data_IF_805214542429
#
_entry.id   IF_805214542429
#
_cell.length_a   1.000
_cell.length_b   1.000
_cell.length_c   1.000
_cell.angle_alpha   90.00
_cell.angle_beta   90.00
_cell.angle_gamma   90.00
#
_symmetry.space_group_name_H-M   'P 1'
#
loop_
_entity.id
_entity.type
_entity.pdbx_description
1 polymer ?
#
# COMPACT_ATOMS: atom_id res chain seq x y z
N UNK A 1 -2.09 -60.84 -29.87
CA UNK A 1 -1.84 -59.67 -29.46
C UNK A 1 -3.02 -58.71 -28.80
N UNK A 2 -3.46 -58.89 -27.46
CA UNK A 2 -5.51 -58.67 -27.81
C UNK A 2 -5.22 -57.11 -27.49
N UNK A 3 -5.76 -56.67 -28.26
CA UNK A 3 -6.01 -54.90 -28.53
C UNK A 3 -7.32 -55.12 -27.24
N UNK A 4 -7.21 -54.78 -26.41
CA UNK A 4 -8.55 -54.32 -25.01
C UNK A 4 -9.00 -52.86 -25.90
N UNK A 5 -10.34 -52.59 -26.50
CA UNK A 5 -10.31 -51.45 -27.03
C UNK A 5 -11.01 -50.79 -25.91
N UNK A 6 -10.86 -49.61 -25.80
CA UNK A 6 -10.83 -48.92 -24.65
C UNK A 6 -12.29 -48.64 -25.05
N UNK A 7 -13.12 -48.48 -23.64
CA UNK A 7 -14.55 -47.81 -23.92
C UNK A 7 -14.66 -46.53 -23.94
N UNK A 8 -15.05 -45.55 -24.88
CA UNK A 8 -14.98 -44.23 -25.54
C UNK A 8 -16.01 -43.35 -24.49
N UNK A 9 -15.68 -42.43 -23.90
CA UNK A 9 -17.07 -41.32 -23.15
C UNK A 9 -18.10 -41.33 -23.88
N UNK A 10 -18.80 -41.53 -23.15
CA UNK A 10 -20.75 -40.61 -23.55
C UNK A 10 -20.80 -39.45 -23.67
N UNK A 11 -21.74 -39.04 -24.36
CA UNK A 11 -22.06 -37.65 -24.64
C UNK A 11 -22.98 -37.22 -23.37
N UNK A 12 -23.28 -38.20 -22.62
CA UNK A 12 -24.16 -37.55 -21.54
C UNK A 12 -23.38 -37.42 -20.20
N UNK A 13 -22.25 -38.09 -20.37
CA UNK A 13 -21.21 -38.15 -19.26
C UNK A 13 -20.47 -36.61 -19.53
N UNK A 14 -19.68 -36.22 -20.66
CA UNK A 14 -19.54 -34.98 -20.86
C UNK A 14 -20.41 -33.79 -20.42
N UNK A 15 -21.81 -34.23 -20.93
CA UNK A 15 -22.33 -32.81 -20.55
C UNK A 15 -22.63 -32.35 -19.25
N UNK A 16 -22.70 -33.67 -18.34
CA UNK A 16 -22.83 -33.88 -16.55
C UNK A 16 -21.25 -33.46 -16.53
N UNK A 17 -20.30 -33.43 -16.48
CA UNK A 17 -19.09 -32.67 -16.49
C UNK A 17 -19.22 -30.77 -16.49
N UNK A 18 -19.57 -30.56 -17.42
CA UNK A 18 -19.01 -29.25 -17.98
C UNK A 18 -20.64 -28.47 -17.38
N UNK A 19 -21.02 -29.27 -16.75
CA UNK A 19 -22.84 -28.58 -16.26
C UNK A 19 -22.45 -28.46 -14.36
N UNK A 20 -21.45 -29.21 -14.21
CA UNK A 20 -20.99 -29.22 -13.08
C UNK A 20 -19.64 -28.71 -12.54
N UNK A 21 -18.93 -28.54 -13.65
CA UNK A 21 -17.36 -27.70 -13.53
C UNK A 21 -18.15 -25.72 -13.46
N UNK A 22 -19.21 -25.63 -14.24
CA UNK A 22 -20.11 -24.43 -14.69
C UNK A 22 -20.50 -23.90 -13.28
N UNK A 23 -21.24 -24.91 -12.32
CA UNK A 23 -21.62 -24.36 -11.21
C UNK A 23 -20.90 -24.42 -10.08
N UNK A 24 -19.89 -25.67 -10.07
CA UNK A 24 -18.42 -25.20 -9.28
C UNK A 24 -17.75 -23.89 -9.73
N UNK A 25 -18.02 -23.09 -10.43
CA UNK A 25 -16.87 -22.12 -10.86
C UNK A 25 -17.60 -21.00 -10.47
N UNK A 26 -18.55 -20.73 -10.42
CA UNK A 26 -19.83 -19.92 -10.29
C UNK A 26 -19.68 -19.77 -8.71
N UNK A 27 -19.36 -20.83 -8.19
CA UNK A 27 -19.46 -20.70 -7.01
C UNK A 27 -18.39 -20.77 -5.76
N UNK A 28 -17.27 -20.65 -6.45
CA UNK A 28 -16.03 -20.43 -6.10
C UNK A 28 -15.71 -18.88 -6.61
N UNK A 29 -16.14 -18.25 -7.59
CA UNK A 29 -16.46 -16.82 -7.18
C UNK A 29 -16.98 -15.92 -6.67
N UNK A 30 -17.60 -16.33 -6.49
CA UNK A 30 -18.60 -15.99 -5.12
C UNK A 30 -18.34 -15.63 -3.53
N UNK A 31 -17.10 -17.09 -3.72
CA UNK A 31 -16.60 -16.89 -2.44
C UNK A 31 -15.18 -15.70 -2.27
N UNK A 32 -14.82 -15.72 -3.02
CA UNK A 32 -13.45 -14.58 -3.38
C UNK A 32 -14.33 -13.28 -3.20
N UNK A 33 -13.61 -12.22 -2.58
CA UNK A 33 -14.16 -10.83 -3.15
C UNK A 33 -12.75 -10.35 -3.59
N UNK A 34 -12.95 -10.52 -4.95
CA UNK A 34 -11.56 -10.05 -5.74
C UNK A 34 -11.38 -8.32 -5.82
N UNK A 35 -12.08 -7.59 -5.52
CA UNK A 35 -12.12 -6.00 -5.28
C UNK A 35 -11.03 -5.89 -3.63
N UNK A 36 -11.62 -6.78 -2.89
CA UNK A 36 -11.14 -6.49 -1.43
C UNK A 36 -9.47 -7.10 -1.51
N UNK A 37 -9.39 -8.15 -1.86
CA UNK A 37 -8.03 -8.56 -2.73
C UNK A 37 -7.25 -7.75 -2.91
N UNK A 38 -7.77 -7.12 -4.10
CA UNK A 38 -6.60 -5.80 -5.10
C UNK A 38 -6.66 -4.53 -4.32
N UNK A 39 -7.65 -4.27 -3.16
CA UNK A 39 -7.22 -3.10 -2.29
C UNK A 39 -6.24 -3.31 -1.16
N UNK A 40 -6.57 -4.21 -0.71
CA UNK A 40 -5.08 -4.98 -0.10
C UNK A 40 -3.85 -5.11 -0.63
N UNK A 41 -3.40 -5.60 -1.72
CA UNK A 41 -2.61 -5.27 -2.64
C UNK A 41 -1.87 -4.00 -2.29
N UNK A 42 -2.95 -2.94 -3.15
CA UNK A 42 -2.75 -1.70 -3.13
C UNK A 42 -1.97 -1.36 -1.58
N UNK A 43 -2.93 -0.85 -1.00
CA UNK A 43 -2.99 -0.60 1.12
C UNK A 43 -0.80 -1.47 1.35
N UNK A 44 -0.99 -2.66 0.92
CA UNK A 44 0.46 -3.19 0.90
C UNK A 44 1.79 -2.52 0.21
N UNK A 45 1.50 -1.97 -1.01
CA UNK A 45 2.19 -1.31 -1.71
C UNK A 45 2.53 0.05 -1.18
N UNK A 46 1.08 0.99 -0.43
CA UNK A 46 1.45 2.21 0.40
C UNK A 46 1.95 1.96 1.40
N UNK A 47 2.05 1.31 2.34
CA UNK A 47 2.61 0.68 3.58
C UNK A 47 4.04 0.31 3.00
N UNK A 48 4.78 -0.63 2.13
CA UNK A 48 5.93 -0.40 1.48
C UNK A 48 6.58 0.70 1.13
N UNK A 49 5.50 1.69 0.42
CA UNK A 49 6.44 2.89 -0.34
C UNK A 49 6.54 3.91 0.69
N UNK A 50 5.72 3.97 1.64
CA UNK A 50 5.89 4.89 3.04
C UNK A 50 6.99 4.25 3.75
N UNK A 51 6.84 3.52 4.22
CA UNK A 51 8.21 2.93 5.21
C UNK A 51 9.52 3.25 4.27
N UNK A 52 9.22 2.85 3.02
CA UNK A 52 10.57 3.29 1.96
C UNK A 52 11.11 5.09 2.12
N UNK A 53 10.03 5.83 2.01
CA UNK A 53 10.27 7.21 2.59
C UNK A 53 10.66 7.14 3.83
N UNK A 54 10.09 6.99 4.49
CA UNK A 54 10.62 7.11 5.92
C UNK A 54 12.05 6.83 6.27
N UNK A 55 12.32 5.52 5.78
CA UNK A 55 13.84 5.19 6.18
C UNK A 55 14.81 6.39 4.98
N UNK A 56 14.30 6.43 4.03
CA UNK A 56 15.39 7.74 3.19
C UNK A 56 15.24 8.64 3.82
N UNK A 57 14.66 9.67 4.53
CA UNK A 57 14.33 10.39 5.39
C UNK A 57 15.19 10.38 6.91
N UNK A 58 15.26 8.66 7.88
CA UNK A 58 15.76 8.32 8.21
C UNK A 58 17.39 8.31 8.30
N UNK A 59 17.83 7.90 7.03
CA UNK A 59 19.36 7.94 6.39
C UNK A 59 19.77 9.25 6.31
N UNK A 60 19.17 10.33 5.31
CA UNK A 60 19.17 11.67 5.30
C UNK A 60 19.40 12.24 6.39
N UNK A 61 18.92 12.46 7.83
CA UNK A 61 19.11 13.03 8.97
C UNK A 61 20.10 12.21 9.54
N UNK A 62 20.84 11.07 9.61
CA UNK A 62 21.75 10.14 9.88
C UNK A 62 23.35 10.76 9.32
N UNK A 63 22.77 11.08 8.11
CA UNK A 63 23.93 12.08 6.92
C UNK A 63 24.51 13.27 6.96
N UNK A 64 23.05 14.12 7.36
CA UNK A 64 22.97 15.48 7.21
C UNK A 64 22.71 16.57 8.70
N UNK A 65 22.44 15.35 9.18
CA UNK A 65 21.44 16.05 11.33
C UNK A 65 20.69 16.85 10.71
N UNK A 66 19.93 17.22 9.51
CA UNK A 66 18.58 17.80 9.20
C UNK A 66 18.03 17.03 8.34
N UNK A 67 16.78 17.29 8.25
CA UNK A 67 15.92 16.51 7.35
C UNK A 67 15.86 17.56 6.12
N UNK A 68 15.20 17.17 4.94
CA UNK A 68 15.10 16.84 3.49
C UNK A 68 14.65 18.70 3.37
N UNK A 69 13.32 18.73 4.54
CA UNK A 69 12.52 20.05 4.16
C UNK A 69 13.45 21.20 5.14
N UNK A 70 13.91 21.26 6.21
CA UNK A 70 15.20 21.69 6.73
C UNK A 70 16.17 22.63 5.73
N UNK A 71 16.50 21.21 4.92
CA UNK A 71 17.87 21.59 4.14
C UNK A 71 17.28 22.62 3.39
N UNK A 72 16.01 22.84 2.47
CA UNK A 72 15.31 22.94 1.39
C UNK A 72 14.58 24.52 1.72
N UNK A 73 14.85 24.81 3.27
CA UNK A 73 14.14 25.86 4.30
C UNK A 73 12.85 25.93 4.09
N UNK A 74 12.05 24.73 4.50
CA UNK A 74 10.60 24.54 4.28
C UNK A 74 10.60 24.38 5.97
N UNK A 75 9.29 24.76 6.13
CA UNK A 75 8.75 24.11 7.54
C UNK A 75 8.57 22.52 7.79
N UNK A 76 8.37 22.13 8.98
CA UNK A 76 8.33 20.82 9.66
C UNK A 76 7.04 20.65 8.81
N UNK A 77 6.56 18.99 7.90
CA UNK A 77 5.41 19.00 7.62
C UNK A 77 4.71 18.34 8.41
N UNK A 78 3.28 18.98 8.67
CA UNK A 78 2.27 18.88 9.03
C UNK A 78 0.89 18.48 8.48
N UNK A 79 1.21 16.75 8.56
CA UNK A 79 -0.16 16.67 7.33
C UNK A 79 -0.16 16.93 5.57
N UNK A 80 1.20 17.14 5.70
CA UNK A 80 1.85 17.51 4.16
C UNK A 80 1.80 16.03 3.30
N UNK A 81 0.82 16.43 1.95
CA UNK A 81 0.59 15.54 1.11
C UNK A 81 2.06 15.46 0.33
N UNK A 82 2.22 13.62 0.17
CA UNK A 82 3.68 13.60 -0.38
C UNK A 82 4.15 13.85 -2.07
N UNK A 83 2.35 14.33 -2.68
CA UNK A 83 2.47 14.35 -4.47
C UNK A 83 2.58 16.08 -4.50
N UNK A 84 2.43 16.56 -3.07
CA UNK A 84 2.28 18.18 -3.44
C UNK A 84 3.95 19.00 -3.49
N UNK A 85 3.40 20.13 -4.00
CA UNK A 85 5.01 20.39 -4.35
C UNK A 85 6.43 20.39 -3.33
N UNK A 86 6.04 20.99 -2.05
CA UNK A 86 6.49 20.44 -0.95
C UNK A 86 7.34 19.26 -1.11
N UNK A 87 6.32 17.94 -0.72
CA UNK A 87 6.29 16.63 -0.44
C UNK A 87 7.49 16.08 -1.95
N UNK A 88 7.45 16.67 -3.21
CA UNK A 88 8.11 16.63 -4.20
C UNK A 88 9.47 16.73 -4.23
N UNK A 89 9.20 18.25 -3.48
CA UNK A 89 10.74 18.59 -3.67
C UNK A 89 12.02 17.91 -2.23
N UNK A 90 11.03 17.47 -1.27
CA UNK A 90 11.69 16.40 -0.47
C UNK A 90 12.25 15.12 -1.38
N UNK A 91 11.68 14.25 -1.92
CA UNK A 91 12.53 13.56 -2.77
C UNK A 91 13.11 13.83 -4.02
N UNK A 92 13.32 14.95 -4.40
CA UNK A 92 14.24 15.66 -5.18
C UNK A 92 15.08 15.59 -4.73
N UNK A 93 15.02 16.14 -3.41
CA UNK A 93 16.66 16.67 -2.10
C UNK A 93 17.27 15.08 -2.26
N UNK A 94 16.30 13.93 -1.40
CA UNK A 94 16.55 13.11 -1.66
C UNK A 94 17.52 12.00 -2.72
N UNK A 95 16.90 12.28 -3.90
CA UNK A 95 17.53 11.72 -5.34
C UNK A 95 18.65 12.76 -5.51
N UNK A 96 19.33 14.21 -5.22
CA UNK A 96 20.24 14.91 -5.79
C UNK A 96 21.29 14.63 -4.21
N UNK A 97 20.97 13.99 -3.70
CA UNK A 97 22.30 13.20 -2.42
C UNK A 97 21.75 11.91 -2.81
N UNK A 98 21.63 11.26 -3.54
CA UNK A 98 21.96 9.79 -3.63
C UNK A 98 20.78 8.60 -2.59
N UNK A 99 19.83 9.11 -1.80
CA UNK A 99 19.30 8.33 -0.87
C UNK A 99 18.43 7.58 -1.22
N UNK A 100 18.18 7.95 -2.21
CA UNK A 100 16.78 7.22 -3.77
C UNK A 100 16.96 7.28 -5.20
N UNK A 101 16.51 6.40 -5.63
CA UNK A 101 16.77 6.66 -7.14
C UNK A 101 15.98 7.26 -7.53
N UNK A 102 16.11 7.85 -8.69
CA UNK A 102 14.89 8.91 -9.43
C UNK A 102 13.32 8.47 -9.58
N UNK A 103 13.34 7.19 -9.87
CA UNK A 103 11.84 6.31 -9.91
C UNK A 103 11.26 6.32 -9.00
N UNK A 104 11.73 6.89 -7.87
CA UNK A 104 11.12 6.82 -6.45
C UNK A 104 9.87 7.91 -6.56
N UNK A 105 10.38 9.29 -7.41
CA UNK A 105 9.84 10.12 -7.44
C UNK A 105 8.09 10.12 -8.07
N UNK A 106 8.06 8.71 -9.16
CA UNK A 106 7.03 8.67 -9.96
C UNK A 106 6.14 7.53 -9.38
N UNK A 107 5.72 7.10 -8.32
CA UNK A 107 4.69 6.06 -7.70
C UNK A 107 3.56 6.58 -7.62
N UNK A 108 2.66 6.01 -8.18
CA UNK A 108 1.48 6.48 -7.74
C UNK A 108 0.45 6.65 -6.16
N UNK A 109 1.31 6.49 -5.75
CA UNK A 109 1.00 6.11 -3.78
C UNK A 109 1.14 7.35 -3.52
N UNK A 110 1.96 8.49 -3.87
CA UNK A 110 2.38 9.28 -3.25
C UNK A 110 0.84 10.36 -3.12
N UNK A 111 -0.46 10.21 -3.74
CA UNK A 111 -0.95 10.87 -3.84
C UNK A 111 -2.45 10.65 -2.77
N UNK A 112 -2.02 9.55 -1.67
CA UNK A 112 -2.75 9.61 -0.63
C UNK A 112 -1.62 9.35 0.68
N UNK A 113 -0.41 9.97 0.53
CA UNK A 113 0.69 9.12 1.47
C UNK A 113 0.77 10.87 2.09
N UNK A 114 0.47 11.04 3.49
CA UNK A 114 0.87 12.30 4.44
C UNK A 114 1.99 12.36 5.07
N UNK A 115 2.90 12.79 5.09
CA UNK A 115 4.00 13.16 6.02
C UNK A 115 3.96 14.25 7.30
N UNK A 116 4.06 13.57 8.57
CA UNK A 116 4.30 14.53 9.58
C UNK A 116 5.25 14.64 10.43
N UNK A 117 6.01 15.23 11.28
CA UNK A 117 6.68 15.47 11.81
C UNK A 117 6.86 15.77 13.45
N UNK A 118 7.31 14.90 14.28
CA UNK A 118 6.55 15.26 15.87
C UNK A 118 7.98 15.60 16.36
N UNK A 119 8.37 16.80 16.50
CA UNK A 119 9.75 17.09 17.18
C UNK A 119 11.16 16.41 16.29
N UNK A 120 11.71 15.26 16.44
CA UNK A 120 12.64 14.97 15.68
C UNK A 120 11.78 13.52 15.12
N UNK A 121 10.65 12.73 15.34
CA UNK A 121 9.96 11.98 14.87
C UNK A 121 8.80 12.01 13.83
N UNK A 122 9.48 11.27 12.54
CA UNK A 122 8.88 11.84 11.27
C UNK A 122 7.67 10.63 10.68
N UNK A 123 7.14 11.01 10.20
CA UNK A 123 5.16 9.37 10.14
C UNK A 123 4.73 9.90 9.21
N UNK A 124 4.59 9.04 8.68
CA UNK A 124 3.94 8.74 6.98
C UNK A 124 2.61 8.05 7.18
N UNK A 125 1.82 8.32 6.82
CA UNK A 125 -0.32 7.93 7.29
C UNK A 125 -0.77 8.36 5.59
N UNK A 126 -1.24 6.67 5.30
CA UNK A 126 -2.44 6.84 4.84
C UNK A 126 -3.57 6.27 5.02
N UNK A 127 -4.86 6.41 3.91
CA UNK A 127 -6.14 6.31 4.47
C UNK A 127 -6.42 4.73 3.79
N UNK A 128 -6.46 3.20 4.49
CA UNK A 128 -6.89 2.23 3.69
C UNK A 128 -7.38 2.36 2.70
N UNK A 129 -7.59 1.14 1.68
CA UNK A 129 -8.54 1.17 0.86
C UNK A 129 -9.31 -0.26 1.16
N UNK A 130 -8.82 -1.37 1.60
CA UNK A 130 -9.68 -2.65 2.15
C UNK A 130 -9.74 -2.60 3.28
N UNK A 131 -11.27 -2.74 3.70
CA UNK A 131 -11.81 -2.91 5.02
C UNK A 131 -11.14 -3.92 5.98
N UNK A 132 -10.08 -4.83 5.73
CA UNK A 132 -9.55 -4.79 6.83
C UNK A 132 -8.46 -4.52 7.59
N UNK A 133 -7.79 -3.86 6.32
CA UNK A 133 -6.92 -2.60 6.80
C UNK A 133 -7.26 -1.52 7.28
N UNK A 134 -8.36 -1.05 6.92
CA UNK A 134 -8.97 -0.46 7.67
C UNK A 134 -9.75 -0.43 9.22
N UNK A 135 -10.00 -2.13 9.34
CA UNK A 135 -10.26 -2.48 10.40
C UNK A 135 -8.39 -2.21 11.57
N UNK A 136 -7.80 -2.85 10.80
CA UNK A 136 -6.41 -2.22 11.42
C UNK A 136 -5.97 -0.94 11.87
N UNK A 137 -6.25 0.29 11.51
CA UNK A 137 -6.31 1.32 11.50
C UNK A 137 -7.27 2.00 12.28
N UNK A 138 -8.26 1.71 12.15
CA UNK A 138 -9.13 2.37 13.70
C UNK A 138 -9.07 0.94 14.84
N UNK A 139 -8.52 0.11 14.79
CA UNK A 139 -8.02 -1.06 15.89
C UNK A 139 -6.27 0.63 16.43
N UNK A 140 -5.34 0.57 15.67
CA UNK A 140 -4.75 1.71 15.93
C UNK A 140 -5.14 3.02 16.51
N UNK A 141 -5.83 3.48 16.06
CA UNK A 141 -6.64 4.64 16.38
C UNK A 141 -6.03 6.00 16.47
N UNK A 142 -5.16 5.91 15.01
CA UNK A 142 -4.49 7.01 14.34
C UNK A 142 -4.91 7.95 13.19
N UNK A 143 -4.92 9.11 13.89
CA UNK A 143 -5.01 10.66 13.10
C UNK A 143 -4.11 10.34 11.83
N UNK A 144 -4.72 11.35 10.72
CA UNK A 144 -3.84 11.70 9.54
C UNK A 144 -2.44 12.21 9.90
N UNK A 145 -1.85 13.21 11.03
CA UNK A 145 -0.81 13.22 11.45
C UNK A 145 -0.26 12.19 12.41
N UNK A 146 -0.61 11.30 12.26
CA UNK A 146 -0.04 10.15 13.19
C UNK A 146 -0.36 10.30 14.58
N UNK A 147 -1.10 10.97 15.60
CA UNK A 147 -1.33 11.20 16.85
C UNK A 147 -2.60 10.40 16.99
N UNK A 148 -3.10 9.28 18.24
CA UNK A 148 -3.54 9.03 18.62
C UNK A 148 -4.82 9.63 18.91
N UNK A 149 -6.06 8.96 18.99
CA UNK A 149 -7.48 9.79 18.66
C UNK A 149 -8.40 9.81 17.96
N UNK A 150 -8.36 9.18 16.89
CA UNK A 150 -9.53 8.73 16.02
C UNK A 150 -10.31 7.92 16.61
N UNK A 151 -11.54 7.95 15.47
CA UNK A 151 -12.36 7.34 16.04
C UNK A 151 -13.84 6.47 15.28
N UNK A 152 -13.13 6.65 13.61
CA UNK A 152 -13.90 6.27 12.80
C UNK A 152 -13.03 6.76 11.46
N UNK A 153 -12.72 5.70 10.44
CA UNK A 153 -11.82 6.40 9.07
C UNK A 153 -10.43 6.54 9.19
N UNK A 154 -10.14 5.84 10.71
CA UNK A 154 -8.70 5.82 11.42
C UNK A 154 -7.55 6.09 9.91
N UNK A 155 -5.95 6.25 10.12
CA UNK A 155 -5.14 6.45 9.44
C UNK A 155 -4.11 5.38 9.58
N UNK A 156 -3.48 4.36 8.51
CA UNK A 156 -2.43 3.80 9.00
C UNK A 156 -1.07 4.28 8.64
N UNK A 157 -0.27 4.66 10.01
CA UNK A 157 1.00 4.84 9.73
C UNK A 157 2.21 4.38 10.03
N UNK A 158 3.11 5.02 9.58
CA UNK A 158 4.20 4.20 10.22
C UNK A 158 5.62 5.49 10.46
N UNK A 159 6.24 5.31 11.39
CA UNK A 159 6.44 3.53 11.88
C UNK A 159 5.42 3.60 12.68
N UNK A 160 5.09 2.15 13.18
CA UNK A 160 3.36 1.46 13.70
C UNK A 160 3.79 1.99 15.34
#
# INVERSE_FOLDING_TARGET
MKVLLKKGFTLIELLIVITIIGILAVAILSAINPIEQIRRATDRGKDSDAAELLNAFERYYTGFFEFPWDALGQSDPDETLVSSANGQAWIDELIAKGEVKSQFKNRDSWTDIYATQSGTVASLCFDPESSTVQEQADDDGRNKDGTTGCVANCYLCVPR
#
